data_IF_100918633180
#
_entry.id   IF_100918633180
#
_cell.length_a   1.000
_cell.length_b   1.000
_cell.length_c   1.000
_cell.angle_alpha   90.00
_cell.angle_beta   90.00
_cell.angle_gamma   90.00
#
_symmetry.space_group_name_H-M   'P 1'
#
loop_
_entity.id
_entity.type
_entity.pdbx_description
1 polymer ?
#
# COMPACT_ATOMS: atom_id res chain seq x y z
N UNK A 1 -22.44 -16.88 -26.01
CA UNK A 1 -22.42 -16.06 -24.98
C UNK A 1 -21.29 -16.14 -23.76
N UNK A 2 -20.41 -15.39 -23.24
CA UNK A 2 -19.97 -15.24 -22.06
C UNK A 2 -20.92 -15.56 -20.96
N UNK A 3 -21.53 -16.08 -19.73
CA UNK A 3 -21.95 -16.24 -18.81
C UNK A 3 -21.86 -14.43 -17.66
N UNK A 4 -22.70 -13.77 -17.46
CA UNK A 4 -22.19 -12.99 -16.97
C UNK A 4 -21.91 -13.66 -14.92
N UNK A 5 -20.68 -13.24 -14.07
CA UNK A 5 -20.33 -13.73 -12.96
C UNK A 5 -21.45 -13.48 -12.33
N UNK A 6 -22.33 -12.41 -11.93
CA UNK A 6 -23.68 -12.61 -11.84
C UNK A 6 -24.92 -13.93 -11.54
N UNK A 7 -24.57 -14.53 -12.53
CA UNK A 7 -25.06 -15.50 -13.24
C UNK A 7 -24.90 -16.71 -12.88
N UNK A 8 -23.72 -16.59 -12.92
CA UNK A 8 -23.06 -17.97 -12.41
C UNK A 8 -22.78 -18.27 -10.74
N UNK A 9 -23.13 -17.00 -10.07
CA UNK A 9 -23.23 -16.50 -8.63
C UNK A 9 -24.27 -17.29 -8.46
N UNK A 10 -25.26 -16.88 -9.19
CA UNK A 10 -27.56 -17.18 -8.67
C UNK A 10 -27.49 -18.92 -8.95
N UNK A 11 -26.73 -19.26 -9.96
CA UNK A 11 -26.83 -20.78 -9.94
C UNK A 11 -25.90 -21.80 -9.44
N UNK A 12 -24.74 -20.76 -8.82
CA UNK A 12 -24.16 -21.91 -7.44
C UNK A 12 -24.74 -21.72 -6.25
N UNK A 13 -25.67 -21.14 -5.72
CA UNK A 13 -26.57 -20.18 -4.76
C UNK A 13 -27.24 -21.60 -4.53
N UNK A 14 -28.26 -21.39 -5.92
CA UNK A 14 -29.24 -22.36 -6.52
C UNK A 14 -28.54 -24.01 -6.18
N UNK A 15 -27.30 -24.60 -6.56
CA UNK A 15 -27.52 -25.84 -5.98
C UNK A 15 -26.75 -26.23 -5.00
N UNK A 16 -26.61 -24.93 -4.45
CA UNK A 16 -26.17 -25.12 -2.57
C UNK A 16 -26.96 -25.27 -1.87
N UNK A 17 -28.44 -24.42 -1.93
CA UNK A 17 -29.87 -24.77 -1.69
C UNK A 17 -30.61 -26.02 -2.09
N UNK A 18 -30.06 -26.60 -3.43
CA UNK A 18 -30.41 -28.35 -3.66
C UNK A 18 -29.97 -29.17 -2.85
N UNK A 19 -28.85 -28.55 -1.97
CA UNK A 19 -28.02 -29.09 -1.66
C UNK A 19 -28.32 -29.17 -0.04
N UNK A 20 -29.52 -28.60 0.44
CA UNK A 20 -29.82 -28.36 2.02
C UNK A 20 -29.23 -27.43 2.59
N UNK A 21 -28.81 -25.96 2.17
CA UNK A 21 -27.98 -25.00 2.74
C UNK A 21 -29.83 -24.18 2.60
N UNK A 22 -29.73 -23.60 3.55
CA UNK A 22 -31.12 -22.73 3.77
C UNK A 22 -30.53 -20.92 4.31
N UNK A 23 -31.24 -20.23 3.77
CA UNK A 23 -30.55 -18.95 4.51
C UNK A 23 -30.90 -17.50 3.31
N UNK A 24 -30.25 -16.93 4.02
CA UNK A 24 -30.02 -15.14 2.73
C UNK A 24 -29.01 -15.54 2.07
N UNK A 25 -28.49 -14.87 1.03
CA UNK A 25 -27.25 -15.25 -0.21
C UNK A 25 -25.79 -15.55 0.80
N UNK A 26 -25.66 -14.44 1.95
CA UNK A 26 -24.47 -14.30 2.84
C UNK A 26 -24.61 -15.60 3.91
N UNK A 27 -25.50 -16.20 4.02
CA UNK A 27 -25.44 -17.26 4.76
C UNK A 27 -25.02 -18.46 4.04
N UNK A 28 -25.65 -18.60 3.42
CA UNK A 28 -25.86 -20.01 2.10
C UNK A 28 -23.85 -19.59 1.78
N UNK A 29 -23.68 -18.23 1.45
CA UNK A 29 -22.00 -18.04 1.00
C UNK A 29 -20.82 -18.36 2.03
N UNK A 30 -21.22 -18.30 3.25
CA UNK A 30 -20.57 -18.35 4.81
C UNK A 30 -20.75 -19.60 4.36
N UNK A 31 -21.76 -20.44 5.06
CA UNK A 31 -21.95 -21.85 4.90
C UNK A 31 -20.87 -22.79 4.26
N UNK A 32 -20.95 -22.19 2.85
CA UNK A 32 -20.14 -22.98 1.49
C UNK A 32 -18.51 -22.95 2.09
N UNK A 33 -18.13 -21.48 2.62
CA UNK A 33 -16.80 -21.31 2.55
C UNK A 33 -16.41 -21.75 4.05
N UNK A 34 -17.10 -22.37 4.87
CA UNK A 34 -17.06 -23.50 6.16
C UNK A 34 -16.50 -24.82 5.79
N UNK A 35 -17.39 -24.92 4.96
CA UNK A 35 -17.47 -26.35 4.25
C UNK A 35 -15.75 -27.01 4.39
N UNK A 36 -15.28 -28.35 4.98
CA UNK A 36 -14.08 -29.13 4.50
C UNK A 36 -13.85 -29.10 3.34
N UNK A 37 -12.38 -28.75 3.23
CA UNK A 37 -11.90 -28.60 1.76
C UNK A 37 -12.07 -29.62 0.53
N UNK A 38 -12.52 -31.27 0.94
CA UNK A 38 -12.60 -31.97 0.25
C UNK A 38 -14.09 -31.21 -0.56
N UNK A 39 -15.01 -31.76 0.61
CA UNK A 39 -16.24 -31.22 0.09
C UNK A 39 -16.47 -30.13 -0.84
N UNK A 40 -15.75 -29.06 -0.37
CA UNK A 40 -16.16 -27.84 -1.16
C UNK A 40 -15.24 -27.99 -2.66
N UNK A 41 -14.52 -28.63 -2.75
CA UNK A 41 -13.65 -28.97 -4.37
C UNK A 41 -14.46 -30.10 -4.88
N UNK A 42 -15.25 -30.77 -4.25
CA UNK A 42 -16.63 -31.93 -4.72
C UNK A 42 -17.53 -30.95 -5.20
N UNK A 43 -18.06 -29.88 -4.52
CA UNK A 43 -18.98 -28.73 -4.78
C UNK A 43 -18.84 -28.00 -6.37
N UNK A 44 -17.42 -27.62 -5.75
CA UNK A 44 -16.88 -26.86 -6.82
C UNK A 44 -16.56 -27.51 -8.29
N UNK A 45 -16.20 -28.86 -7.98
CA UNK A 45 -16.40 -29.60 -9.56
C UNK A 45 -17.95 -30.10 -10.31
N UNK A 46 -18.68 -30.32 -9.18
CA UNK A 46 -20.18 -30.08 -9.54
C UNK A 46 -21.02 -29.22 -9.86
N UNK A 47 -20.57 -28.16 -10.06
CA UNK A 47 -21.19 -26.38 -10.57
C UNK A 47 -20.22 -25.86 -11.94
N UNK A 48 -19.19 -26.90 -12.20
CA UNK A 48 -18.34 -26.85 -13.31
C UNK A 48 -17.10 -25.62 -12.93
N UNK A 49 -16.54 -25.52 -11.69
CA UNK A 49 -15.66 -24.64 -11.70
C UNK A 49 -14.42 -24.52 -10.82
N UNK A 50 -13.28 -23.84 -10.80
CA UNK A 50 -12.54 -24.08 -10.27
C UNK A 50 -12.73 -23.70 -8.36
N UNK A 51 -12.01 -24.42 -7.68
CA UNK A 51 -12.45 -23.90 -5.92
C UNK A 51 -11.71 -23.18 -6.16
N UNK A 52 -10.37 -22.83 -6.31
CA UNK A 52 -10.29 -21.56 -5.72
C UNK A 52 -10.46 -20.09 -5.94
N UNK A 53 -11.01 -20.25 -7.85
CA UNK A 53 -12.02 -19.37 -8.36
C UNK A 53 -13.37 -18.95 -7.27
N UNK A 54 -14.01 -20.32 -7.44
CA UNK A 54 -15.44 -20.20 -6.52
C UNK A 54 -14.88 -19.76 -5.01
N UNK A 55 -13.57 -20.03 -4.27
CA UNK A 55 -13.77 -19.16 -3.22
C UNK A 55 -13.22 -17.97 -2.58
N UNK A 56 -12.71 -17.60 -4.20
CA UNK A 56 -11.57 -16.34 -3.69
C UNK A 56 -12.05 -15.10 -4.32
N UNK A 57 -13.08 -15.48 -6.27
CA UNK A 57 -13.46 -14.60 -6.69
C UNK A 57 -15.14 -14.47 -6.64
N UNK A 58 -15.82 -15.36 -6.39
CA UNK A 58 -17.53 -16.08 -6.56
C UNK A 58 -18.30 -15.52 -5.82
N UNK A 59 -17.80 -16.62 -4.27
CA UNK A 59 -18.54 -16.14 -3.23
C UNK A 59 -18.62 -15.20 -2.79
N UNK A 60 -17.75 -14.10 -2.74
CA UNK A 60 -17.22 -12.98 -2.11
C UNK A 60 -17.97 -11.68 -2.39
N UNK A 61 -18.99 -12.27 -3.76
CA UNK A 61 -19.66 -11.59 -4.23
C UNK A 61 -20.75 -11.18 -3.09
N UNK A 62 -21.06 -11.98 -2.44
CA UNK A 62 -21.87 -12.34 -1.40
C UNK A 62 -21.61 -10.77 -0.26
N UNK A 63 -20.61 -10.61 0.05
CA UNK A 63 -19.81 -9.50 0.89
C UNK A 63 -20.17 -8.03 0.33
N UNK A 64 -20.36 -8.20 -0.87
CA UNK A 64 -20.41 -7.06 -1.93
C UNK A 64 -21.44 -5.91 -1.44
N UNK A 65 -21.09 -4.68 -1.00
CA UNK A 65 -22.14 -3.46 -1.55
C UNK A 65 -23.58 -3.63 -2.15
N UNK A 66 -24.51 -3.59 -1.79
CA UNK A 66 -25.99 -3.41 -3.02
C UNK A 66 -25.30 -2.59 -3.86
N UNK A 67 -25.04 -1.43 -4.07
CA UNK A 67 -25.19 -0.87 -5.48
C UNK A 67 -23.80 -1.57 -6.39
N UNK A 68 -22.70 -2.50 -5.88
CA UNK A 68 -21.72 -2.89 -6.58
C UNK A 68 -22.75 -4.60 -6.99
N UNK A 69 -23.23 -5.31 -6.25
CA UNK A 69 -24.19 -6.32 -6.48
C UNK A 69 -25.03 -6.09 -7.81
N UNK A 70 -25.81 -4.93 -7.89
CA UNK A 70 -26.82 -4.39 -9.00
C UNK A 70 -26.22 -4.14 -10.10
N UNK A 71 -24.95 -3.34 -9.59
CA UNK A 71 -23.68 -3.04 -10.71
C UNK A 71 -23.16 -4.38 -11.78
N UNK A 72 -23.04 -5.49 -11.04
CA UNK A 72 -22.98 -6.70 -11.16
C UNK A 72 -23.70 -7.30 -11.98
N UNK A 73 -24.89 -7.50 -11.67
CA UNK A 73 -26.62 -7.70 -12.18
C UNK A 73 -26.32 -6.95 -13.80
N UNK A 74 -25.93 -5.83 -13.82
CA UNK A 74 -26.36 -4.85 -15.43
C UNK A 74 -24.97 -4.97 -15.85
N UNK A 75 -24.04 -5.84 -15.41
CA UNK A 75 -22.90 -6.41 -16.83
C UNK A 75 -21.56 -5.70 -15.99
N UNK A 76 -20.95 -5.30 -15.04
CA UNK A 76 -20.05 -4.74 -14.77
C UNK A 76 -19.01 -6.04 -14.13
N UNK A 77 -17.91 -6.29 -14.67
CA UNK A 77 -16.92 -7.02 -14.58
C UNK A 77 -16.52 -7.47 -13.13
N UNK A 78 -16.43 -8.57 -13.02
CA UNK A 78 -16.65 -9.17 -11.26
C UNK A 78 -15.03 -8.69 -11.20
N UNK A 79 -13.80 -8.32 -11.84
CA UNK A 79 -12.67 -8.11 -11.22
C UNK A 79 -13.07 -5.81 -10.88
N UNK A 80 -13.57 -5.59 -11.44
CA UNK A 80 -13.85 -4.42 -11.24
C UNK A 80 -14.69 -4.12 -9.89
N UNK A 81 -15.91 -4.74 -10.02
CA UNK A 81 -16.56 -4.97 -8.89
C UNK A 81 -15.85 -5.46 -7.31
N UNK A 82 -14.65 -6.20 -7.41
CA UNK A 82 -13.73 -6.37 -6.30
C UNK A 82 -12.90 -5.30 -6.09
N UNK A 83 -12.10 -4.48 -7.44
CA UNK A 83 -11.54 -3.44 -7.26
C UNK A 83 -12.76 -2.07 -6.32
N UNK A 84 -13.19 -1.86 -6.48
CA UNK A 84 -14.08 -0.93 -5.93
C UNK A 84 -14.66 -1.03 -4.76
N UNK A 85 -14.72 -2.49 -4.50
CA UNK A 85 -15.34 -2.71 -3.00
C UNK A 85 -13.66 -2.52 -1.94
N UNK A 86 -12.51 -2.97 -2.45
CA UNK A 86 -11.13 -2.76 -1.95
C UNK A 86 -11.14 -0.80 -1.83
N UNK A 87 -11.64 -0.41 -2.94
CA UNK A 87 -11.32 1.30 -2.59
C UNK A 87 -12.36 1.70 -1.52
N UNK A 88 -14.01 1.14 -1.35
CA UNK A 88 -14.71 1.70 -0.12
C UNK A 88 -13.96 0.91 1.01
N UNK A 89 -13.89 -0.28 0.92
CA UNK A 89 -13.07 -0.71 2.29
C UNK A 89 -11.71 -0.07 2.83
N UNK A 90 -11.21 0.88 2.12
CA UNK A 90 -9.64 1.56 2.46
C UNK A 90 -10.12 3.11 2.46
N UNK A 91 -11.84 3.69 2.12
CA UNK A 91 -12.35 4.66 2.34
C UNK A 91 -11.73 5.97 1.26
N UNK A 92 -11.49 5.37 0.05
CA UNK A 92 -10.85 6.14 -1.32
C UNK A 92 -11.92 6.43 -2.06
N UNK A 93 -13.49 5.35 -1.81
CA UNK A 93 -14.90 5.86 -2.12
C UNK A 93 -15.24 5.57 -1.41
N UNK A 94 -16.65 6.58 -0.91
CA UNK A 94 -17.62 6.12 -0.24
C UNK A 94 -18.74 5.62 -1.06
N UNK A 95 -19.97 4.83 -0.03
CA UNK A 95 -21.05 4.49 -1.66
C UNK A 95 -21.96 5.57 -1.83
N UNK A 96 -21.85 6.70 -1.38
CA UNK A 96 -22.40 7.87 -2.69
C UNK A 96 -21.44 7.97 -3.77
N UNK A 97 -20.26 7.44 -3.57
CA UNK A 97 -19.58 7.82 -5.28
C UNK A 97 -19.67 6.42 -5.90
N UNK A 98 -20.91 5.61 -5.66
CA UNK A 98 -21.17 4.27 -6.65
C UNK A 98 -22.66 4.88 -7.12
N UNK A 99 -23.05 5.29 -6.34
CA UNK A 99 -24.93 5.59 -6.17
C UNK A 99 -25.22 6.29 -7.76
N UNK A 100 -26.31 5.78 -8.45
CA UNK A 100 -26.37 6.04 -9.56
C UNK A 100 -25.82 6.21 -10.96
N UNK A 101 -24.41 5.09 -10.38
CA UNK A 101 -23.56 5.03 -11.78
C UNK A 101 -23.91 3.99 -12.51
N UNK A 102 -23.62 4.06 -13.84
CA UNK A 102 -23.78 2.84 -14.72
C UNK A 102 -22.49 1.98 -14.43
N UNK A 103 -22.66 0.82 -14.93
CA UNK A 103 -21.40 -0.15 -15.29
C UNK A 103 -20.48 -0.13 -15.93
N UNK A 104 -20.36 1.07 -16.75
CA UNK A 104 -19.22 1.84 -17.74
C UNK A 104 -18.19 3.02 -16.97
N UNK A 105 -19.37 3.78 -16.01
CA UNK A 105 -19.15 5.08 -15.42
C UNK A 105 -18.14 4.10 -14.00
N UNK A 106 -18.74 3.27 -13.76
CA UNK A 106 -18.36 2.35 -12.39
C UNK A 106 -16.99 1.94 -12.56
N UNK A 107 -17.03 1.03 -13.81
CA UNK A 107 -15.79 0.68 -15.07
C UNK A 107 -14.16 1.51 -14.62
N UNK A 108 -14.72 3.07 -15.46
CA UNK A 108 -14.03 4.04 -15.29
C UNK A 108 -13.75 4.84 -14.71
N UNK A 109 -14.58 4.75 -13.52
CA UNK A 109 -14.32 5.14 -11.98
C UNK A 109 -12.89 5.56 -11.49
N UNK A 110 -11.83 6.10 -12.10
CA UNK A 110 -10.25 6.09 -11.74
C UNK A 110 -10.13 5.94 -10.20
N UNK A 111 -9.26 5.77 -9.34
CA UNK A 111 -8.90 6.39 -8.05
C UNK A 111 -9.08 7.95 -8.88
N UNK A 112 -9.60 8.62 -8.15
CA UNK A 112 -9.41 10.03 -8.38
C UNK A 112 -8.49 10.83 -9.37
N UNK A 113 -8.91 11.75 -10.41
CA UNK A 113 -8.06 12.17 -11.12
C UNK A 113 -6.96 13.08 -10.31
N UNK A 114 -5.50 11.76 -10.48
CA UNK A 114 -4.28 12.50 -9.47
C UNK A 114 -3.96 11.53 -8.73
N UNK A 115 -4.96 10.39 -8.16
CA UNK A 115 -4.61 9.67 -6.79
C UNK A 115 -4.35 7.81 -7.92
N UNK A 116 -3.05 7.70 -7.10
CA UNK A 116 -2.68 5.98 -7.53
C UNK A 116 -3.22 4.63 -6.84
N UNK A 117 -3.20 4.01 -7.88
CA UNK A 117 -3.87 2.76 -7.59
C UNK A 117 -3.06 2.23 -6.57
N UNK A 118 -3.75 2.09 -5.05
CA UNK A 118 -2.60 1.45 -4.24
C UNK A 118 -2.59 -0.11 -4.39
N UNK A 119 -3.22 -0.71 -5.19
CA UNK A 119 -3.35 -2.56 -5.85
C UNK A 119 -2.10 -2.58 -6.33
N UNK A 120 -1.98 -1.35 -7.25
CA UNK A 120 -0.71 -1.47 -8.43
C UNK A 120 0.81 -1.90 -7.52
N UNK A 121 1.43 -2.36 -8.25
CA UNK A 121 3.18 -2.54 -7.89
C UNK A 121 4.07 -1.09 -8.00
N UNK A 122 3.17 -0.94 -9.71
CA UNK A 122 3.60 0.49 -9.82
C UNK A 122 2.74 1.66 -9.96
N UNK A 123 3.20 3.12 -9.56
CA UNK A 123 2.68 3.97 -9.31
C UNK A 123 2.71 4.89 -10.21
N UNK A 124 1.85 5.66 -10.73
CA UNK A 124 2.29 6.46 -11.45
C UNK A 124 1.16 8.09 -11.22
N UNK A 125 1.69 8.63 -10.39
CA UNK A 125 1.23 10.01 -10.58
C UNK A 125 1.27 11.28 -11.29
N UNK A 126 0.62 12.56 -10.99
CA UNK A 126 0.44 13.40 -11.84
C UNK A 126 2.00 14.36 -11.91
N UNK A 127 2.79 14.76 -12.20
CA UNK A 127 3.90 15.52 -12.32
C UNK A 127 3.54 16.72 -10.77
N UNK A 128 4.08 16.88 -9.99
CA UNK A 128 4.42 17.97 -9.01
C UNK A 128 5.82 18.98 -9.15
N UNK A 129 5.72 19.65 -8.56
CA UNK A 129 6.73 20.57 -8.86
C UNK A 129 8.20 19.79 -8.04
N UNK A 130 9.05 20.09 -8.48
CA UNK A 130 10.27 19.42 -8.21
C UNK A 130 10.99 20.14 -6.56
N UNK A 131 10.19 19.17 -5.65
CA UNK A 131 10.70 19.25 -4.22
C UNK A 131 11.02 17.62 -3.81
N UNK A 132 12.29 17.81 -2.55
CA UNK A 132 12.17 16.33 -2.25
C UNK A 132 10.93 15.67 -1.32
N UNK A 133 9.80 16.37 -1.03
CA UNK A 133 9.04 15.92 -0.30
C UNK A 133 8.57 14.42 -1.36
N UNK A 134 8.20 13.77 -0.53
CA UNK A 134 7.18 13.09 -0.82
C UNK A 134 5.61 13.63 -1.79
N UNK A 135 5.64 12.78 -2.86
CA UNK A 135 4.32 13.51 -3.77
C UNK A 135 2.70 12.93 -3.08
N UNK A 136 1.91 14.47 -2.30
CA UNK A 136 1.02 13.74 -1.94
C UNK A 136 -0.03 12.47 -2.44
N UNK A 137 -0.10 12.43 -3.61
CA UNK A 137 -0.82 10.99 -4.42
C UNK A 137 -0.45 9.53 -3.57
N UNK A 138 0.80 10.35 -3.91
CA UNK A 138 1.96 8.38 -3.25
C UNK A 138 1.71 8.33 -2.16
N UNK A 139 1.65 9.57 -0.96
CA UNK A 139 1.74 9.48 0.29
C UNK A 139 0.58 8.89 0.86
N UNK A 140 -0.57 9.65 -0.14
CA UNK A 140 -2.30 9.18 0.22
C UNK A 140 -2.21 7.54 -0.19
N UNK A 141 -1.65 6.97 -1.01
CA UNK A 141 -1.44 5.64 -1.81
C UNK A 141 -0.47 4.58 -0.26
N UNK A 142 0.07 5.00 0.14
CA UNK A 142 1.00 4.40 1.26
C UNK A 142 0.32 4.44 2.41
N UNK A 143 -0.81 5.35 2.82
CA UNK A 143 -1.63 5.55 3.65
C UNK A 143 -2.63 4.42 3.62
N UNK A 144 -3.66 4.87 2.88
CA UNK A 144 -4.81 3.90 2.32
C UNK A 144 -4.58 2.22 2.22
N UNK A 145 -3.20 2.13 1.83
CA UNK A 145 -2.79 0.37 1.82
C UNK A 145 -2.62 0.48 2.99
N UNK A 146 -2.04 0.61 3.83
CA UNK A 146 -1.17 0.33 5.13
C UNK A 146 -2.11 0.48 6.36
N UNK A 147 -2.61 1.67 6.32
CA UNK A 147 -3.71 2.17 7.33
C UNK A 147 -5.11 1.83 7.35
N UNK A 148 -5.64 2.05 8.16
CA UNK A 148 -7.34 1.84 8.70
C UNK A 148 -7.90 3.54 9.31
N UNK A 149 -8.77 4.26 8.90
CA UNK A 149 -9.21 4.90 9.57
C UNK A 149 -9.19 5.32 11.28
N UNK A 150 -8.29 5.78 11.73
CA UNK A 150 -8.36 5.97 13.61
C UNK A 150 -6.81 5.48 13.82
N UNK A 151 -6.12 4.68 13.01
CA UNK A 151 -4.82 4.46 12.90
C UNK A 151 -3.69 5.25 13.02
N UNK A 152 -2.89 5.37 13.85
CA UNK A 152 -1.60 5.66 13.88
C UNK A 152 -0.45 5.80 13.05
N UNK A 153 -0.20 7.45 12.01
CA UNK A 153 0.74 7.51 11.21
C UNK A 153 2.23 8.42 11.71
N UNK A 154 3.38 8.01 11.70
CA UNK A 154 3.73 8.84 12.39
C UNK A 154 5.40 8.63 11.29
N UNK A 155 5.64 9.93 10.76
CA UNK A 155 6.39 10.46 10.13
C UNK A 155 7.95 11.19 10.49
N UNK A 156 8.94 10.24 10.78
CA UNK A 156 9.86 11.25 11.91
C UNK A 156 10.90 12.15 11.59
N UNK A 157 10.62 11.98 9.85
CA UNK A 157 11.71 13.12 8.97
C UNK A 157 10.55 13.63 8.05
N UNK A 158 9.59 14.20 8.59
CA UNK A 158 8.50 14.93 7.94
C UNK A 158 8.99 16.45 6.75
N UNK A 159 10.00 16.89 6.79
CA UNK A 159 10.02 17.73 6.13
C UNK A 159 9.12 19.25 6.33
N UNK A 160 8.06 18.70 5.53
CA UNK A 160 6.79 20.05 4.85
C UNK A 160 5.73 18.87 5.43
N UNK A 161 5.64 18.02 5.74
CA UNK A 161 4.75 17.22 6.49
C UNK A 161 3.59 16.36 5.38
N UNK A 162 3.88 16.25 4.73
CA UNK A 162 2.71 16.05 2.83
C UNK A 162 2.63 14.60 3.95
N UNK A 163 3.24 13.74 4.23
CA UNK A 163 2.40 12.38 4.71
C UNK A 163 1.80 12.83 5.78
N UNK A 164 1.95 13.25 7.17
CA UNK A 164 0.96 14.05 8.29
C UNK A 164 -0.33 14.54 7.33
N UNK A 165 0.00 15.54 6.77
CA UNK A 165 -1.55 15.92 6.28
C UNK A 165 -2.29 15.03 5.24
N UNK A 166 -1.42 13.88 4.76
CA UNK A 166 -2.31 13.07 3.80
C UNK A 166 -3.29 11.74 4.61
N UNK A 167 -2.53 11.52 5.86
CA UNK A 167 -3.05 10.98 7.01
C UNK A 167 -4.29 11.34 7.86
N UNK A 168 -4.11 13.15 8.06
CA UNK A 168 -4.87 13.30 8.55
C UNK A 168 -6.62 13.63 7.57
N UNK A 169 -6.16 14.38 6.32
CA UNK A 169 -6.89 14.29 5.36
C UNK A 169 -7.79 12.79 4.94
N UNK A 170 -7.17 11.67 5.13
CA UNK A 170 -7.73 10.61 4.90
C UNK A 170 -8.36 9.91 6.60
N UNK A 171 -8.36 10.76 7.56
CA UNK A 171 -9.27 10.20 9.02
C UNK A 171 -8.23 9.52 9.55
N UNK A 172 -6.42 9.64 9.68
CA UNK A 172 -5.75 9.14 10.26
C UNK A 172 -5.28 10.11 11.55
N UNK A 173 -4.81 9.18 12.70
CA UNK A 173 -4.24 10.13 13.57
C UNK A 173 -2.70 9.96 13.02
N UNK A 174 -1.87 11.33 12.98
CA UNK A 174 -0.66 11.30 12.67
C UNK A 174 -0.10 12.60 13.48
N UNK A 175 1.50 12.01 13.55
CA UNK A 175 2.63 12.83 13.81
C UNK A 175 3.74 12.90 12.52
N UNK A 176 4.02 13.99 12.98
CA UNK A 176 5.05 14.23 12.05
C UNK A 176 6.41 14.90 13.18
N UNK A 177 7.58 14.71 12.76
CA UNK A 177 8.96 15.04 13.64
C UNK A 177 10.07 15.60 12.89
N UNK A 178 10.95 16.62 12.76
CA UNK A 178 11.81 17.12 11.73
C UNK A 178 13.26 17.77 12.67
N UNK A 179 14.01 17.80 12.42
CA UNK A 179 15.07 18.35 12.81
C UNK A 179 15.08 20.02 12.56
N UNK A 180 14.44 20.32 11.21
CA UNK A 180 14.22 21.13 10.85
C UNK A 180 13.02 21.25 9.77
N UNK A 181 12.10 21.71 10.55
CA UNK A 181 10.61 21.27 9.91
C UNK A 181 10.22 22.81 9.30
N UNK A 182 9.67 22.33 8.11
CA UNK A 182 9.45 23.06 6.50
C UNK A 182 7.92 23.40 6.87
N UNK A 183 7.04 22.67 7.55
CA UNK A 183 5.39 23.03 7.47
C UNK A 183 4.84 22.74 8.75
N UNK A 184 3.92 23.54 9.08
CA UNK A 184 3.22 23.98 10.44
C UNK A 184 2.69 22.77 11.43
N UNK A 185 2.36 21.98 10.05
CA UNK A 185 2.15 20.26 10.72
C UNK A 185 3.49 19.32 11.60
N UNK A 186 4.20 20.00 11.43
CA UNK A 186 5.83 19.51 11.78
C UNK A 186 6.27 20.21 13.52
N UNK A 187 6.44 18.47 13.72
CA UNK A 187 7.18 19.18 14.91
C UNK A 187 8.48 19.35 15.05
N UNK A 188 9.88 20.64 15.63
CA UNK A 188 10.79 20.18 15.60
C UNK A 188 11.13 19.05 16.87
N UNK A 189 11.74 17.97 15.94
CA UNK A 189 11.88 16.84 16.78
C UNK A 189 13.36 16.21 16.11
N UNK A 190 14.04 15.34 16.81
CA UNK A 190 15.21 13.95 16.82
C UNK A 190 14.40 12.87 16.63
N UNK A 191 14.77 12.23 15.26
CA UNK A 191 14.59 11.10 15.13
C UNK A 191 15.14 9.88 16.61
N UNK A 192 15.97 10.73 16.71
CA UNK A 192 16.35 9.48 18.41
C UNK A 192 15.65 9.37 19.43
N UNK A 193 14.81 10.90 19.51
CA UNK A 193 13.66 10.64 20.60
C UNK A 193 12.33 9.41 20.28
N UNK A 194 12.23 9.19 18.92
CA UNK A 194 10.96 8.50 18.51
C UNK A 194 11.02 7.71 19.58
N UNK A 195 11.51 6.23 20.01
CA UNK A 195 11.34 5.40 20.67
C UNK A 195 11.13 5.74 22.20
N UNK A 196 11.19 6.99 22.80
CA UNK A 196 10.53 7.50 23.89
C UNK A 196 9.38 8.00 23.70
N UNK A 197 9.11 8.44 22.33
CA UNK A 197 7.59 9.25 22.41
C UNK A 197 6.56 7.91 21.89
N UNK A 198 6.87 7.08 21.03
CA UNK A 198 6.09 6.09 20.56
C UNK A 198 6.73 4.40 21.09
N UNK A 199 5.77 4.02 21.72
CA UNK A 199 5.87 2.38 21.96
C UNK A 199 4.84 1.58 21.79
N UNK A 200 4.74 1.04 20.41
CA UNK A 200 3.93 -0.04 20.03
C UNK A 200 2.63 0.41 19.25
N UNK A 201 2.71 2.05 19.05
CA UNK A 201 1.43 2.73 18.58
C UNK A 201 1.28 2.77 17.10
N UNK A 202 2.36 3.23 16.66
CA UNK A 202 1.97 3.12 14.93
C UNK A 202 1.81 2.16 14.12
N UNK A 203 0.51 2.39 13.57
CA UNK A 203 0.28 1.20 12.73
C UNK A 203 1.31 1.54 10.76
N UNK A 204 1.68 2.62 10.94
CA UNK A 204 2.46 2.79 9.77
C UNK A 204 3.70 4.01 10.21
N UNK A 205 4.62 3.77 10.23
CA UNK A 205 6.29 4.42 9.99
C UNK A 205 6.27 5.02 8.68
N UNK A 206 6.86 5.83 8.13
CA UNK A 206 7.36 6.09 6.51
C UNK A 206 8.45 7.15 6.77
N UNK A 207 9.74 6.74 6.92
CA UNK A 207 10.80 6.89 7.06
C UNK A 207 11.36 7.24 5.52
N UNK A 208 11.42 9.09 5.31
CA UNK A 208 11.93 9.59 4.60
C UNK A 208 13.66 10.14 4.93
N UNK A 209 14.49 9.60 4.78
CA UNK A 209 15.88 9.98 4.91
C UNK A 209 16.40 10.98 3.83
N UNK A 210 17.18 11.75 4.49
CA UNK A 210 17.96 13.07 3.37
C UNK A 210 18.79 11.93 2.16
N UNK A 211 18.85 12.45 0.92
CA UNK A 211 19.17 11.48 -0.30
C UNK A 211 20.63 11.60 -0.07
N UNK A 212 21.22 10.76 -0.72
CA UNK A 212 23.00 10.42 -0.68
C UNK A 212 24.04 12.06 -0.42
N UNK A 213 23.21 12.71 -1.86
CA UNK A 213 24.04 14.05 -1.60
C UNK A 213 23.80 15.10 -0.88
N UNK A 214 22.14 15.07 0.26
CA UNK A 214 22.47 15.97 0.98
C UNK A 214 23.00 15.65 2.41
N UNK A 215 23.43 14.22 2.18
CA UNK A 215 23.78 13.88 3.53
C UNK A 215 25.49 14.13 3.05
N UNK A 216 25.83 13.84 2.13
CA UNK A 216 27.02 14.25 2.17
C UNK A 216 27.50 16.07 2.12
N UNK A 217 26.48 16.52 1.75
CA UNK A 217 26.56 18.21 2.26
C UNK A 217 26.68 18.39 3.82
N UNK A 218 25.35 17.67 4.08
CA UNK A 218 25.06 17.88 6.00
C UNK A 218 26.97 17.59 6.55
N UNK A 219 27.01 16.34 6.55
CA UNK A 219 28.12 16.06 6.79
C UNK A 219 29.55 16.39 6.26
N UNK A 220 29.99 17.59 5.03
CA UNK A 220 30.98 18.77 4.83
C UNK A 220 31.85 17.83 3.77
N UNK A 221 31.33 16.86 3.09
CA UNK A 221 31.95 16.20 2.02
C UNK A 221 31.87 16.42 0.28
N UNK A 222 32.64 16.47 -0.19
CA UNK A 222 31.89 16.60 -1.48
C UNK A 222 31.30 15.87 -1.94
N UNK A 223 30.87 16.37 -2.73
CA UNK A 223 29.39 15.11 -3.93
C UNK A 223 29.99 13.99 -4.19
N UNK A 224 31.02 13.92 -4.93
CA UNK A 224 31.81 12.93 -5.71
C UNK A 224 32.40 11.72 -4.54
N UNK A 225 32.45 11.80 -3.15
CA UNK A 225 32.53 11.22 -2.51
C UNK A 225 32.19 10.08 -2.18
N UNK A 226 31.92 9.10 -3.59
CA UNK A 226 30.86 7.62 -4.48
C UNK A 226 31.51 6.25 -3.17
N UNK A 227 32.44 6.52 -2.73
CA UNK A 227 32.74 5.32 -1.48
C UNK A 227 32.56 5.54 -0.35
N UNK A 228 31.67 6.46 -0.06
CA UNK A 228 30.95 6.65 1.07
C UNK A 228 29.49 6.40 1.29
N UNK A 229 29.24 5.76 -0.01
CA UNK A 229 27.44 5.07 -0.17
C UNK A 229 27.63 4.16 0.98
N UNK A 230 28.05 3.28 1.19
CA UNK A 230 28.10 2.02 2.43
C UNK A 230 27.94 3.05 4.07
N UNK A 231 28.64 4.02 4.36
CA UNK A 231 28.42 4.61 5.19
C UNK A 231 26.88 5.37 5.00
N UNK A 232 26.61 6.02 4.44
CA UNK A 232 25.26 6.48 4.58
C UNK A 232 24.27 5.62 4.70
N UNK A 233 24.22 4.20 3.60
CA UNK A 233 23.47 3.31 3.99
C UNK A 233 23.06 2.76 5.62
N UNK A 234 24.79 2.55 6.13
CA UNK A 234 25.12 1.91 7.70
C UNK A 234 23.72 3.18 8.25
N UNK A 235 24.11 4.71 8.15
CA UNK A 235 23.62 5.61 8.94
C UNK A 235 22.02 5.61 8.66
N UNK A 236 21.97 5.05 7.54
CA UNK A 236 20.10 4.82 7.01
C UNK A 236 19.67 3.64 8.19
N UNK A 237 20.44 2.64 8.12
CA UNK A 237 19.86 1.51 9.27
C UNK A 237 19.73 1.81 10.62
N UNK A 238 20.66 2.73 10.90
CA UNK A 238 20.23 3.06 12.33
C UNK A 238 19.18 4.13 12.65
N UNK A 239 18.68 4.62 11.69
CA UNK A 239 17.48 5.34 11.51
C UNK A 239 16.61 4.07 11.28
N UNK A 240 16.18 3.49 11.28
CA UNK A 240 15.76 2.06 10.84
C UNK A 240 15.49 1.38 12.42
N UNK A 241 16.42 1.14 12.83
CA UNK A 241 16.27 0.76 14.25
C UNK A 241 15.63 1.47 15.52
N UNK A 242 15.88 2.73 15.28
CA UNK A 242 14.98 3.92 15.96
C UNK A 242 13.17 3.75 15.83
N UNK A 243 13.36 3.16 14.49
CA UNK A 243 11.74 3.51 13.79
C UNK A 243 11.10 2.06 14.52
N UNK A 244 11.46 0.36 14.71
CA UNK A 244 10.94 -0.04 15.12
C UNK A 244 10.29 -0.62 16.41
N UNK A 245 10.56 -0.10 17.92
CA UNK A 245 10.03 0.29 18.82
C UNK A 245 8.76 0.89 18.73
N UNK A 246 8.64 1.66 17.70
CA UNK A 246 7.73 2.86 17.57
C UNK A 246 6.27 1.92 16.55
N UNK A 247 6.11 1.09 16.36
CA UNK A 247 5.54 0.33 15.87
C UNK A 247 4.97 -0.78 16.41
N UNK A 248 3.39 -0.35 15.97
CA UNK A 248 2.34 -1.91 16.63
C UNK A 248 2.49 -2.80 16.06
N UNK A 249 1.64 -4.23 16.94
CA UNK A 249 1.83 -5.02 16.19
C UNK A 249 1.28 -5.66 15.49
N UNK A 250 2.11 -5.67 13.79
CA UNK A 250 1.46 -6.09 12.46
C UNK A 250 1.66 -4.79 11.60
N UNK A 251 1.77 -3.44 12.67
CA UNK A 251 2.53 -2.36 11.99
C UNK A 251 3.65 -1.89 10.74
N UNK A 252 3.16 -1.38 9.55
CA UNK A 252 4.56 -1.15 8.74
C UNK A 252 5.45 -0.34 8.90
N UNK A 253 6.40 -0.16 8.02
CA UNK A 253 7.66 0.52 8.55
C UNK A 253 7.81 0.86 6.24
N UNK A 254 7.70 2.06 6.36
CA UNK A 254 7.89 2.44 4.56
C UNK A 254 8.80 3.10 4.26
N UNK A 255 10.45 2.47 4.30
CA UNK A 255 11.77 3.17 3.63
C UNK A 255 11.26 4.01 2.39
N UNK A 256 11.25 5.03 2.19
CA UNK A 256 11.66 6.09 0.75
C UNK A 256 12.72 6.09 0.50
N UNK A 257 12.88 5.69 -0.69
CA UNK A 257 14.18 5.73 -0.97
C UNK A 257 14.46 6.05 -2.42
N UNK A 258 15.51 7.13 -2.76
CA UNK A 258 15.96 7.42 -3.56
C UNK A 258 17.23 7.06 -4.36
N UNK A 259 17.56 5.79 -4.76
CA UNK A 259 18.51 5.29 -5.69
C UNK A 259 19.26 6.15 -6.22
N UNK A 260 20.70 6.09 -6.50
CA UNK A 260 21.66 6.89 -7.32
C UNK A 260 20.82 6.40 -8.75
N UNK A 261 21.00 7.72 -9.54
CA UNK A 261 20.73 7.02 -11.12
C UNK A 261 21.95 6.82 -11.59
N UNK A 262 23.23 6.85 -11.30
CA UNK A 262 24.87 7.55 -12.12
C UNK A 262 25.19 5.99 -11.84
N UNK A 263 24.97 5.12 -12.56
CA UNK A 263 26.38 4.15 -12.68
C UNK A 263 27.27 4.29 -12.73
N UNK A 264 28.65 4.73 -12.59
CA UNK A 264 30.02 4.61 -13.21
C UNK A 264 30.21 3.81 -13.81
N UNK A 265 31.36 3.60 -15.01
CA UNK A 265 32.07 2.35 -15.34
C UNK A 265 32.98 1.49 -14.00
N UNK A 266 33.41 2.16 -13.38
CA UNK A 266 33.81 1.79 -12.05
C UNK A 266 32.56 0.57 -11.19
N UNK A 267 31.41 1.23 -11.39
CA UNK A 267 30.26 0.37 -10.55
C UNK A 267 30.02 -1.08 -11.28
N UNK A 268 29.63 -0.51 -12.65
CA UNK A 268 29.79 -2.00 -13.26
C UNK A 268 30.46 -2.84 -13.24
N UNK A 269 31.95 -2.39 -13.01
CA UNK A 269 32.80 -2.87 -12.87
C UNK A 269 33.65 -4.08 -12.04
N UNK A 270 32.90 -3.54 -10.63
CA UNK A 270 32.90 -4.06 -9.54
C UNK A 270 31.44 -5.32 -9.21
N UNK A 271 30.47 -4.91 -10.25
CA UNK A 271 29.23 -6.11 -9.84
C UNK A 271 28.52 -5.03 -8.75
N UNK A 272 28.75 -3.65 -8.37
CA UNK A 272 27.72 -3.55 -7.24
C UNK A 272 26.08 -3.04 -7.84
N UNK A 273 25.32 -3.53 -7.40
CA UNK A 273 24.00 -3.20 -7.20
C UNK A 273 23.59 -2.13 -6.41
N UNK A 274 23.70 -0.89 -7.02
CA UNK A 274 23.25 0.34 -6.41
C UNK A 274 22.09 0.70 -6.03
N UNK A 275 21.19 -0.19 -6.84
CA UNK A 275 19.66 0.31 -7.39
C UNK A 275 19.02 -0.19 -5.87
N UNK A 276 18.53 -1.56 -5.65
CA UNK A 276 17.92 -2.21 -4.33
C UNK A 276 18.40 -3.04 -3.50
N UNK A 277 19.13 -3.52 -4.01
CA UNK A 277 20.03 -4.42 -2.78
C UNK A 277 20.43 -4.12 -1.35
N UNK A 278 21.19 -2.69 -1.50
CA UNK A 278 21.69 -1.80 -0.44
C UNK A 278 20.43 -1.59 0.55
N UNK A 279 19.10 -1.13 0.53
CA UNK A 279 18.36 -0.72 0.66
C UNK A 279 17.41 -2.30 1.19
N UNK A 280 17.31 -2.89 0.53
CA UNK A 280 16.81 -4.48 1.19
C UNK A 280 17.46 -5.13 2.24
N UNK A 281 19.22 -4.75 2.06
CA UNK A 281 19.79 -5.20 3.04
C UNK A 281 20.06 -4.16 4.64
N UNK A 282 19.52 -3.37 4.48
CA UNK A 282 19.90 -1.86 5.65
C UNK A 282 18.24 -2.54 6.10
N UNK A 283 17.35 -2.93 5.61
CA UNK A 283 16.06 -3.27 6.21
C UNK A 283 16.06 -4.61 7.26
N UNK A 284 16.86 -5.64 6.26
CA UNK A 284 17.25 -6.77 7.14
C UNK A 284 18.15 -6.66 8.51
N UNK A 285 19.03 -5.87 7.77
CA UNK A 285 20.02 -5.80 9.22
C UNK A 285 19.60 -4.80 10.14
N UNK A 286 18.42 -4.25 9.99
CA UNK A 286 17.42 -3.83 11.21
C UNK A 286 16.09 -4.41 11.70
N UNK A 287 16.56 -5.47 11.01
CA UNK A 287 15.36 -6.83 11.76
C UNK A 287 14.16 -6.74 11.04
N UNK A 288 13.74 -6.03 9.88
CA UNK A 288 12.81 -5.84 9.30
C UNK A 288 12.39 -7.04 8.74
N UNK A 289 11.56 -7.36 8.51
CA UNK A 289 10.93 -8.56 7.20
C UNK A 289 10.49 -8.09 6.21
N UNK A 290 11.22 -7.85 4.93
CA UNK A 290 10.80 -6.83 3.17
C UNK A 290 9.54 -8.28 3.15
N UNK A 291 8.48 -7.30 2.89
CA UNK A 291 6.98 -7.12 2.65
C UNK A 291 6.45 -6.83 1.16
N UNK A 292 7.05 -5.85 0.56
CA UNK A 292 6.97 -5.93 -0.71
C UNK A 292 7.93 -4.36 -1.06
N UNK A 293 7.84 -4.14 -2.51
CA UNK A 293 8.31 -2.76 -3.32
C UNK A 293 7.46 -2.21 -4.07
N UNK A 294 7.03 -1.22 -3.67
CA UNK A 294 6.05 -0.12 -5.24
C UNK A 294 6.96 0.58 -5.54
N UNK A 295 7.32 1.06 -6.80
CA UNK A 295 7.83 2.14 -7.40
C UNK A 295 7.23 3.03 -8.04
N UNK A 296 7.03 4.78 -7.92
CA UNK A 296 6.31 5.65 -7.88
C UNK A 296 6.79 6.11 -8.98
N UNK A 297 6.70 6.89 -10.12
CA UNK A 297 6.95 7.15 -11.28
C UNK A 297 6.11 8.37 -11.16
N UNK A 298 6.53 9.29 -11.73
CA UNK A 298 5.28 10.66 -12.37
C UNK A 298 5.25 10.44 -13.80
N UNK A 299 4.15 10.95 -14.28
CA UNK A 299 3.63 10.93 -15.40
C UNK A 299 4.53 11.46 -17.10
N UNK A 300 5.17 12.26 -16.30
CA UNK A 300 6.48 12.91 -17.28
C UNK A 300 7.10 12.17 -17.03
N UNK A 301 7.67 10.92 -16.24
CA UNK A 301 9.11 10.35 -15.94
C UNK A 301 9.98 11.20 -15.30
N UNK A 302 9.76 12.19 -15.17
CA UNK A 302 11.12 12.81 -14.30
C UNK A 302 11.29 12.80 -12.47
N UNK A 303 10.51 12.07 -12.10
CA UNK A 303 10.66 11.74 -10.39
C UNK A 303 10.05 10.38 -10.66
N UNK A 304 10.78 9.54 -9.87
CA UNK A 304 10.96 8.11 -9.06
C UNK A 304 11.07 8.43 -7.78
N UNK A 305 10.35 7.35 -7.11
CA UNK A 305 10.71 6.81 -6.03
C UNK A 305 10.47 5.83 -5.83
N UNK A 306 11.32 5.20 -4.65
CA UNK A 306 11.27 3.74 -4.36
C UNK A 306 10.93 3.66 -3.13
N UNK A 307 9.63 2.86 -2.85
CA UNK A 307 9.04 2.10 -1.58
C UNK A 307 9.33 1.27 -1.05
N UNK A 308 10.51 1.01 -0.36
CA UNK A 308 10.24 -1.05 0.57
C UNK A 308 10.04 -0.74 1.60
N UNK A 309 8.66 -1.77 1.64
CA UNK A 309 7.85 -1.92 2.89
C UNK A 309 8.30 -2.98 3.64
N UNK A 310 8.32 -2.91 5.12
CA UNK A 310 8.76 -3.88 5.88
C UNK A 310 8.09 -4.30 7.10
N UNK A 311 8.46 -5.04 7.84
CA UNK A 311 7.22 -5.27 9.15
C UNK A 311 8.44 -5.63 10.10
N UNK A 312 8.72 -5.51 11.49
CA UNK A 312 9.09 -6.46 12.42
C UNK A 312 9.51 -7.42 12.40
N UNK A 313 10.22 -8.15 12.70
CA UNK A 313 10.42 -9.66 12.50
C UNK A 313 10.25 -9.76 14.00
N UNK A 314 9.48 -10.52 15.00
CA UNK A 314 8.86 -10.72 15.98
C UNK A 314 9.78 -10.76 17.12
#
# INVERSE_FOLDING_TARGET
MKRNAWEVYGEVLKTARELGLEGEEQEVAKALLAWPKERFRAFAARVGLKAKYLRHDLLPIALLPEPLREALQKGLPLREAHRLHRLLRRGVLSLQDLEGQDPKALAALPARPGEVDPGSPVWLFPPEPWDEALPLAVARALILLYTRPGDMVVDPMAGRGTVVEAARALGRRAWGGDIAPRGPLVERADIRDLPRRFRKEAALVVLHPPTFAAWLREEGFREEAEERYGEYIRHISSFLDLCRPALAPGGKLVLVARPRRTLTPRDLEAGHDFFLAPWERALAEADFRPLRYHLAVSQDGRQDWHLFVGEPRG
#
